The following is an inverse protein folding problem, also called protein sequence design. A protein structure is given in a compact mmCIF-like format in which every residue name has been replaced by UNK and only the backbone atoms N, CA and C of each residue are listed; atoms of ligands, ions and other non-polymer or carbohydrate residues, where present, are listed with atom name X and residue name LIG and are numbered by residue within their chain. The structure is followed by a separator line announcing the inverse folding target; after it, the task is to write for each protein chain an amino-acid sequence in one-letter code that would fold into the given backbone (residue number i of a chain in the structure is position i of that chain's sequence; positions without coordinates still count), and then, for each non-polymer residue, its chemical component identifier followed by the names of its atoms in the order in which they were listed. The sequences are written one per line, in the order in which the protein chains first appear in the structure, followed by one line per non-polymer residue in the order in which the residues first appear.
data_IF_087455896138
#
_entry.id   IF_087455896138
#
_cell.length_a   1.000
_cell.length_b   1.000
_cell.length_c   1.000
_cell.angle_alpha   90.00
_cell.angle_beta   90.00
_cell.angle_gamma   90.00
#
_symmetry.space_group_name_H-M   'P 1'
#
loop_
_entity.id
_entity.type
_entity.pdbx_description
1 polymer ?
#
# COMPACT_ATOMS: atom_id res chain seq x y z
N UNK A 1 8.21 53.36 15.87
CA UNK A 1 6.95 53.47 15.47
C UNK A 1 6.89 52.12 14.33
N UNK A 2 6.49 50.98 14.56
CA UNK A 2 5.55 50.56 14.19
C UNK A 2 5.77 49.77 12.81
N UNK A 3 6.03 48.47 12.61
CA UNK A 3 4.91 47.25 12.77
C UNK A 3 4.68 47.02 11.47
N UNK A 4 4.26 45.71 11.53
CA UNK A 4 3.20 44.97 10.21
C UNK A 4 3.23 45.35 8.87
N UNK A 5 3.77 44.28 7.72
CA UNK A 5 3.23 43.22 7.44
C UNK A 5 3.41 42.33 7.31
N UNK A 6 2.80 40.71 7.01
CA UNK A 6 3.60 39.72 6.17
C UNK A 6 3.63 38.34 6.50
N UNK A 7 3.39 38.12 7.87
CA UNK A 7 3.55 36.53 8.37
C UNK A 7 2.56 35.92 7.39
N UNK A 8 2.59 35.26 6.31
CA UNK A 8 1.86 34.16 5.74
C UNK A 8 2.01 32.84 6.60
N UNK A 9 0.82 33.44 7.14
CA UNK A 9 0.10 31.61 8.05
C UNK A 9 0.34 30.58 6.36
N UNK A 10 1.53 30.03 7.22
CA UNK A 10 1.07 28.39 6.12
C UNK A 10 -0.32 27.91 6.78
N UNK A 11 -1.05 27.84 5.84
CA UNK A 11 -2.64 27.45 6.16
C UNK A 11 -2.39 25.81 7.21
N UNK A 12 -3.05 25.49 8.32
CA UNK A 12 -2.89 24.59 8.67
C UNK A 12 -3.11 23.73 7.47
N UNK A 13 -1.70 22.51 7.32
CA UNK A 13 -1.70 21.22 6.62
C UNK A 13 -3.18 20.47 7.18
N UNK A 14 -4.36 20.28 6.56
CA UNK A 14 -5.20 19.51 7.02
C UNK A 14 -4.97 18.23 6.64
N UNK A 15 -4.21 17.51 7.76
CA UNK A 15 -3.63 16.18 7.36
C UNK A 15 -5.03 15.21 6.43
N UNK A 16 -5.26 14.86 5.80
CA UNK A 16 -6.20 14.55 4.86
C UNK A 16 -6.59 13.24 5.74
N UNK A 17 -8.28 13.38 5.58
CA UNK A 17 -8.79 12.50 6.81
C UNK A 17 -8.27 11.34 6.95
N UNK A 18 -8.03 10.86 7.84
CA UNK A 18 -7.42 9.52 8.92
C UNK A 18 -7.47 7.85 7.42
N UNK A 19 -6.34 8.15 6.74
CA UNK A 19 -6.57 7.61 5.86
C UNK A 19 -6.33 6.08 6.81
N UNK A 20 -7.22 5.11 6.53
CA UNK A 20 -6.99 3.78 7.20
C UNK A 20 -6.38 3.05 7.03
N UNK A 21 -5.24 2.74 8.38
CA UNK A 21 -3.38 2.29 7.99
C UNK A 21 -3.89 0.66 6.78
N UNK A 22 -2.62 0.99 5.62
CA UNK A 22 -2.45 0.01 5.47
C UNK A 22 -1.85 -1.13 6.11
N UNK A 23 -2.30 -2.02 6.01
CA UNK A 23 -2.32 -3.26 7.08
C UNK A 23 -1.62 -4.34 5.80
N UNK A 24 -2.20 -4.75 4.58
CA UNK A 24 -1.07 -5.41 4.30
C UNK A 24 -0.59 -4.80 2.55
N UNK A 25 0.75 -5.17 1.74
CA UNK A 25 0.83 -5.16 0.85
C UNK A 25 1.11 -6.41 -0.21
N UNK A 26 0.46 -6.67 -1.22
CA UNK A 26 0.76 -7.48 -2.01
C UNK A 26 1.30 -7.40 -3.31
N UNK A 27 3.10 -8.24 -3.28
CA UNK A 27 3.45 -7.52 -4.44
C UNK A 27 2.78 -8.82 -5.23
N UNK A 28 2.41 -8.64 -6.38
CA UNK A 28 1.75 -9.54 -7.47
C UNK A 28 2.84 -9.04 -8.99
N UNK A 29 3.49 -10.12 -9.69
CA UNK A 29 3.75 -10.25 -11.04
C UNK A 29 2.39 -10.09 -11.65
N UNK A 30 1.94 -9.48 -12.56
CA UNK A 30 0.92 -9.15 -13.22
C UNK A 30 1.49 -9.33 -14.98
N UNK A 31 1.38 -10.07 -15.40
CA UNK A 31 2.23 -10.43 -17.35
C UNK A 31 3.57 -9.57 -16.91
N UNK A 32 4.61 -9.56 -16.16
CA UNK A 32 5.77 -9.64 -16.08
C UNK A 32 6.26 -7.93 -15.90
N UNK A 33 5.10 -7.35 -14.93
CA UNK A 33 5.39 -6.08 -14.13
C UNK A 33 5.54 -6.77 -12.78
N UNK A 34 5.67 -6.43 -11.93
CA UNK A 34 5.74 -6.60 -10.56
C UNK A 34 4.59 -5.39 -9.67
N UNK A 35 3.78 -5.34 -9.35
CA UNK A 35 2.61 -4.86 -8.79
C UNK A 35 2.69 -4.48 -7.73
N UNK A 36 2.94 -3.75 -6.68
CA UNK A 36 2.30 -3.79 -5.32
C UNK A 36 0.82 -2.90 -5.00
N UNK A 37 0.08 -4.01 -4.36
CA UNK A 37 -1.16 -3.43 -4.09
C UNK A 37 -1.20 -3.34 -2.51
N UNK A 38 -1.64 -1.53 -2.17
CA UNK A 38 -1.93 -1.76 -0.84
C UNK A 38 -3.16 -2.04 -0.64
N UNK A 39 -3.55 -2.63 0.49
CA UNK A 39 -4.42 -3.22 1.31
C UNK A 39 -5.00 -2.62 2.83
N UNK A 40 -6.15 -2.31 3.33
CA UNK A 40 -6.34 -2.29 4.67
C UNK A 40 -6.73 -3.51 5.35
N UNK A 41 -6.71 -3.19 6.27
CA UNK A 41 -7.27 -4.45 7.34
C UNK A 41 -8.25 -5.65 6.73
N UNK A 42 -9.33 -5.41 6.21
CA UNK A 42 -10.40 -5.23 5.60
C UNK A 42 -10.36 -6.19 4.08
N UNK A 43 -9.18 -5.89 3.66
CA UNK A 43 -8.95 -6.27 2.47
C UNK A 43 -9.18 -5.32 1.31
N UNK A 44 -9.68 -4.15 1.66
CA UNK A 44 -10.09 -3.16 0.61
C UNK A 44 -8.70 -2.76 -0.43
N UNK A 45 -8.95 -2.95 -1.40
CA UNK A 45 -7.62 -2.11 -2.56
C UNK A 45 -7.64 -1.13 -1.99
N UNK A 46 -6.55 -0.05 -1.85
CA UNK A 46 -6.43 1.21 -1.56
C UNK A 46 -5.37 2.36 -2.43
N UNK A 47 -4.20 1.54 -2.95
CA UNK A 47 -3.66 1.94 -4.27
C UNK A 47 -2.71 0.78 -4.69
N UNK A 48 -2.32 0.83 -6.14
CA UNK A 48 -1.68 -0.25 -6.84
C UNK A 48 -0.62 1.15 -7.16
N UNK A 49 0.31 0.77 -6.92
CA UNK A 49 1.99 0.91 -7.10
C UNK A 49 3.18 0.23 -7.40
N UNK A 50 4.09 1.12 -8.09
CA UNK A 50 5.11 -0.12 -8.73
C UNK A 50 5.80 -0.83 -7.31
N UNK A 51 5.97 -1.74 -7.78
CA UNK A 51 6.69 -2.62 -6.69
C UNK A 51 8.13 -2.85 -6.10
N UNK A 52 8.97 -1.78 -7.05
CA UNK A 52 10.39 -1.15 -6.82
C UNK A 52 10.03 0.06 -6.71
N UNK A 53 9.09 0.84 -6.40
CA UNK A 53 8.70 2.70 -5.47
C UNK A 53 9.39 2.52 -4.03
N UNK A 54 10.00 3.10 -4.08
CA UNK A 54 11.15 3.65 -2.58
C UNK A 54 10.04 3.67 -1.00
N UNK A 55 8.93 4.14 -1.66
CA UNK A 55 7.87 3.97 -0.39
C UNK A 55 7.89 2.66 -0.13
N UNK A 56 7.31 1.73 -1.21
CA UNK A 56 6.71 0.57 -0.70
C UNK A 56 8.24 -0.58 -0.29
N UNK A 57 9.64 0.07 -0.75
CA UNK A 57 10.47 -0.94 -0.15
C UNK A 57 10.68 -0.99 1.32
N UNK A 58 10.49 0.72 1.22
CA UNK A 58 10.21 0.94 2.85
C UNK A 58 8.98 0.54 3.46
N UNK A 59 8.05 0.45 3.39
CA UNK A 59 6.86 -0.19 4.02
C UNK A 59 7.42 -1.34 4.11
N UNK A 60 8.05 -2.35 3.56
CA UNK A 60 8.05 -3.74 3.27
C UNK A 60 9.73 -4.08 4.05
N UNK A 61 10.03 -3.41 4.05
CA UNK A 61 11.71 -3.66 4.31
C UNK A 61 11.56 -4.20 6.08
N UNK A 62 12.30 -5.29 6.25
CA UNK A 62 12.74 -6.09 7.25
C UNK A 62 11.23 -6.98 7.69
N UNK A 63 10.07 -6.91 6.51
CA UNK A 63 9.24 -7.88 6.88
C UNK A 63 9.01 -9.01 5.65
N UNK A 64 9.27 -10.41 6.66
CA UNK A 64 8.97 -11.66 6.18
C UNK A 64 7.92 -11.42 5.10
N UNK A 65 7.38 -11.75 3.76
CA UNK A 65 6.61 -11.54 2.98
C UNK A 65 6.10 -12.95 3.18
N UNK A 66 4.47 -13.38 3.29
CA UNK A 66 3.76 -14.92 3.24
C UNK A 66 3.95 -15.12 1.52
N UNK A 67 4.06 -16.12 1.23
CA UNK A 67 4.08 -16.58 -0.76
C UNK A 67 3.11 -16.79 -0.51
N UNK A 68 2.29 -16.82 -1.38
CA UNK A 68 0.82 -17.55 -2.31
C UNK A 68 -0.18 -16.53 -1.63
N UNK A 69 -1.05 -16.27 -2.52
CA UNK A 69 -1.84 -15.24 -1.68
C UNK A 69 -3.50 -15.95 -2.00
N UNK A 70 -3.66 -17.62 -1.94
CA UNK A 70 -4.23 -18.91 -2.33
C UNK A 70 -5.51 -18.04 -1.09
N UNK A 71 -5.64 -18.18 0.33
CA UNK A 71 -6.78 -17.50 0.52
C UNK A 71 -7.91 -16.99 -0.18
N UNK A 72 -9.17 -17.68 0.37
CA UNK A 72 -10.38 -17.16 -0.09
C UNK A 72 -10.62 -15.32 0.26
N UNK A 73 -10.03 -15.18 0.83
CA UNK A 73 -10.41 -13.42 1.07
C UNK A 73 -9.37 -12.83 0.05
N UNK A 74 -8.68 -13.57 -0.40
CA UNK A 74 -7.14 -13.01 -1.07
C UNK A 74 -8.21 -12.82 -2.87
N UNK A 75 -8.67 -14.33 -2.79
CA UNK A 75 -9.52 -14.78 -3.88
C UNK A 75 -10.36 -13.77 -4.55
N UNK A 76 -11.03 -12.57 -3.17
CA UNK A 76 -11.75 -11.71 -4.05
C UNK A 76 -11.53 -10.36 -4.20
N UNK A 77 -10.59 -10.41 -3.43
CA UNK A 77 -8.80 -8.48 -3.46
C UNK A 77 -8.49 -8.92 -4.71
N UNK A 78 -8.11 -10.28 -4.93
CA UNK A 78 -7.24 -10.32 -6.70
C UNK A 78 -7.78 -11.10 -7.33
N UNK A 79 -8.99 -10.64 -7.62
CA UNK A 79 -10.45 -11.69 -8.55
C UNK A 79 -9.94 -11.52 -9.73
N UNK A 80 -8.90 -9.99 -10.14
CA UNK A 80 -8.36 -9.71 -11.80
C UNK A 80 -6.78 -10.41 -11.93
N UNK A 81 -6.52 -11.39 -11.56
CA UNK A 81 -5.00 -12.50 -11.64
C UNK A 81 -5.58 -13.51 -11.53
N UNK A 82 -4.61 -14.62 -12.33
CA UNK A 82 -4.88 -15.45 -12.40
C UNK A 82 -4.37 -16.44 -11.15
N UNK A 83 -4.53 -17.89 -11.11
CA UNK A 83 -4.23 -18.32 -9.91
C UNK A 83 -2.71 -18.66 -9.81
N UNK A 84 -2.12 -19.05 -11.09
CA UNK A 84 -0.71 -18.82 -11.12
C UNK A 84 0.06 -17.37 -10.68
N UNK A 85 -0.25 -16.38 -10.57
CA UNK A 85 0.19 -14.88 -10.40
C UNK A 85 -0.10 -14.77 -8.63
N UNK A 86 -1.54 -15.23 -8.36
CA UNK A 86 -1.57 -15.25 -6.83
C UNK A 86 -0.69 -16.44 -6.27
N UNK A 87 -0.19 -17.54 -6.65
CA UNK A 87 0.74 -18.88 -6.07
C UNK A 87 1.88 -18.04 -5.63
N UNK A 88 2.53 -16.88 -6.65
CA UNK A 88 3.48 -16.41 -6.50
C UNK A 88 3.53 -15.03 -5.58
N UNK A 89 2.37 -14.28 -5.41
CA UNK A 89 2.37 -13.29 -4.77
C UNK A 89 2.65 -13.14 -3.39
N UNK A 90 3.52 -12.02 -3.22
CA UNK A 90 3.97 -11.95 -1.95
C UNK A 90 3.19 -11.07 -0.77
N UNK A 91 2.67 -11.83 0.04
CA UNK A 91 2.08 -10.75 0.72
C UNK A 91 2.89 -10.55 2.43
N UNK A 92 2.88 -8.90 2.40
CA UNK A 92 3.62 -8.42 3.54
C UNK A 92 2.69 -8.17 4.39
N UNK A 93 2.34 -8.10 5.49
CA UNK A 93 1.68 -7.59 6.87
C UNK A 93 2.16 -6.64 7.81
N UNK A 94 2.00 -5.63 7.77
CA UNK A 94 2.29 -4.63 8.61
C UNK A 94 1.87 -4.47 9.54
N UNK A 95 2.74 -4.94 10.14
CA UNK A 95 2.76 -4.79 11.90
C UNK A 95 2.66 -3.25 11.77
N UNK A 96 1.96 -2.52 13.04
CA UNK A 96 1.67 -1.15 13.30
C UNK A 96 2.25 -1.42 15.26
#
# INVERSE_FOLDING_TARGET
MSQTYGIEAHGPHDPAPHRKPVRYVVVIDAGGSMVAMLFLESRELVAEVDAGAEEVNSMISGIQPAIGALEPEWNAALGGHSTRERRDARVYTLGV
#
